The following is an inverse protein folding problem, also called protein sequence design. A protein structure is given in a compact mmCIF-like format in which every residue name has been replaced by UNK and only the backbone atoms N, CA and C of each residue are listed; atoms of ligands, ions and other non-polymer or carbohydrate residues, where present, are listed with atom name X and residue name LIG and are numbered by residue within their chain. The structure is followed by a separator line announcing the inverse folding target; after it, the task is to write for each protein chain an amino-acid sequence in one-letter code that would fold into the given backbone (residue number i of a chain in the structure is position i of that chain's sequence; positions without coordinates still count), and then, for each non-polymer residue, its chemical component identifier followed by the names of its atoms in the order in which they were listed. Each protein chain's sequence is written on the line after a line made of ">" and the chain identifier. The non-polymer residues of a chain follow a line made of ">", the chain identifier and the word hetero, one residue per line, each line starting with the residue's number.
data_IF_132064539347
#
_entry.id   IF_132064539347
#
_cell.length_a   1.000
_cell.length_b   1.000
_cell.length_c   1.000
_cell.angle_alpha   90.00
_cell.angle_beta   90.00
_cell.angle_gamma   90.00
#
_symmetry.space_group_name_H-M   'P 1'
#
loop_
_entity.id
_entity.type
_entity.pdbx_description
1 polymer ?
#
# COMPACT_ATOMS: atom_id res chain seq x y z
N UNK A 1 -22.29 39.52 60.00
CA UNK A 1 -22.66 39.26 58.55
C UNK A 1 -21.46 38.73 57.63
N UNK A 2 -21.45 37.44 57.54
CA UNK A 2 -19.78 36.74 56.87
C UNK A 2 -20.56 36.80 55.31
N UNK A 3 -19.96 37.17 54.25
CA UNK A 3 -20.49 36.76 52.80
C UNK A 3 -19.14 36.14 52.58
N UNK A 4 -20.09 34.73 52.34
CA UNK A 4 -19.26 33.33 51.57
C UNK A 4 -19.64 33.98 49.67
N UNK A 5 -18.41 34.28 49.45
CA UNK A 5 -18.08 34.41 48.15
C UNK A 5 -17.92 33.19 48.05
N UNK A 6 -18.57 31.90 47.39
CA UNK A 6 -18.28 30.43 46.68
C UNK A 6 -18.08 31.36 45.51
N UNK A 7 -16.44 31.03 45.27
CA UNK A 7 -15.42 30.59 44.10
C UNK A 7 -16.79 29.43 42.84
N UNK A 8 -17.66 29.74 42.25
CA UNK A 8 -17.62 29.13 41.38
C UNK A 8 -16.40 28.62 39.88
N UNK A 9 -15.73 27.72 40.09
CA UNK A 9 -15.11 27.49 39.24
C UNK A 9 -15.82 26.75 38.04
N UNK A 10 -15.52 27.90 36.74
CA UNK A 10 -15.99 27.36 35.75
C UNK A 10 -14.81 26.50 35.58
N UNK A 11 -15.31 24.72 35.56
CA UNK A 11 -14.74 24.11 34.85
C UNK A 11 -15.13 24.48 33.33
N UNK A 12 -14.00 24.94 32.54
CA UNK A 12 -13.74 24.83 30.79
C UNK A 12 -13.74 23.42 30.65
N UNK A 13 -15.14 22.84 30.79
CA UNK A 13 -14.84 21.37 30.18
C UNK A 13 -14.77 21.48 28.36
N UNK A 14 -13.73 21.49 28.16
CA UNK A 14 -13.77 21.52 26.04
C UNK A 14 -14.12 20.59 26.20
N UNK A 15 -15.49 21.21 24.83
CA UNK A 15 -16.13 20.39 24.67
C UNK A 15 -14.87 19.25 23.59
N UNK A 16 -15.37 17.90 23.91
CA UNK A 16 -14.71 16.96 23.00
C UNK A 16 -14.78 16.87 21.69
N UNK A 17 -15.89 17.18 21.42
CA UNK A 17 -16.32 17.56 19.64
C UNK A 17 -15.00 18.73 19.09
N UNK A 18 -14.69 19.34 19.25
CA UNK A 18 -13.95 20.24 19.51
C UNK A 18 -12.40 19.76 19.16
N UNK A 19 -12.10 18.74 19.89
CA UNK A 19 -10.63 18.65 20.31
C UNK A 19 -10.16 17.86 18.35
N UNK A 20 -8.97 18.34 17.87
CA UNK A 20 -8.33 17.29 16.74
C UNK A 20 -8.09 16.14 17.43
N UNK A 21 -8.59 15.01 16.41
CA UNK A 21 -8.54 13.80 16.29
C UNK A 21 -7.03 13.37 15.94
N UNK A 22 -6.24 12.41 17.10
CA UNK A 22 -5.08 12.16 16.94
C UNK A 22 -4.87 10.73 16.05
N UNK A 23 -4.79 10.90 14.61
CA UNK A 23 -4.44 9.31 13.90
C UNK A 23 -3.00 9.10 14.05
N UNK A 24 -3.06 8.06 14.86
CA UNK A 24 -2.13 7.10 14.67
C UNK A 24 -1.82 6.00 13.56
N UNK A 25 -0.72 6.08 12.91
CA UNK A 25 -0.31 5.72 11.68
C UNK A 25 0.25 4.59 11.73
N UNK A 26 -0.22 3.51 11.26
CA UNK A 26 0.81 2.22 10.92
C UNK A 26 0.53 1.46 9.70
N UNK A 27 1.92 0.77 8.56
CA UNK A 27 1.85 -0.11 8.03
C UNK A 27 2.10 -1.28 8.21
N UNK A 28 1.21 -2.55 7.91
CA UNK A 28 1.12 -3.76 8.06
C UNK A 28 2.59 -3.70 7.38
N UNK A 29 3.71 -4.30 7.60
CA UNK A 29 4.90 -5.04 6.85
C UNK A 29 5.37 -6.28 6.70
N UNK A 30 4.34 -7.03 7.19
CA UNK A 30 4.87 -8.49 7.91
C UNK A 30 5.68 -9.57 7.06
N UNK A 31 4.88 -9.53 5.70
CA UNK A 31 5.70 -10.20 4.91
C UNK A 31 6.89 -9.71 4.54
N UNK A 32 7.33 -8.13 4.07
CA UNK A 32 8.12 -7.58 3.63
C UNK A 32 9.51 -7.84 4.75
N UNK A 33 9.08 -7.37 5.67
CA UNK A 33 9.90 -7.82 7.08
C UNK A 33 10.60 -9.29 7.12
N UNK A 34 9.49 -10.08 7.31
CA UNK A 34 10.17 -11.15 7.54
C UNK A 34 11.51 -12.02 6.19
N UNK A 35 10.36 -11.13 4.77
CA UNK A 35 11.47 -11.73 3.96
C UNK A 35 13.00 -11.01 3.85
N UNK A 36 13.05 -9.70 4.84
CA UNK A 36 14.28 -8.97 4.97
C UNK A 36 15.15 -9.50 5.84
N UNK A 37 14.60 -10.57 6.97
CA UNK A 37 15.16 -11.31 8.35
C UNK A 37 15.30 -12.49 7.82
N UNK A 38 15.09 -13.10 6.69
CA UNK A 38 15.59 -14.48 6.17
C UNK A 38 16.99 -14.47 5.28
N UNK A 39 17.45 -13.00 4.58
CA UNK A 39 18.04 -12.78 4.12
C UNK A 39 19.20 -12.08 4.97
N UNK A 40 20.23 -12.92 5.36
CA UNK A 40 21.52 -12.14 6.17
C UNK A 40 21.90 -11.04 6.25
N UNK A 41 21.66 -10.05 5.11
CA UNK A 41 22.10 -8.91 4.88
C UNK A 41 21.00 -8.27 5.05
N UNK A 42 20.75 -7.41 5.80
CA UNK A 42 20.22 -6.24 6.00
C UNK A 42 19.85 -5.00 5.11
N UNK A 43 18.87 -5.96 4.19
CA UNK A 43 18.16 -5.17 3.12
C UNK A 43 17.15 -4.17 3.03
N UNK A 44 17.96 -3.09 3.19
CA UNK A 44 16.94 -1.54 2.71
C UNK A 44 16.13 -1.34 1.22
N UNK A 45 15.04 -2.08 1.74
CA UNK A 45 14.35 -1.63 0.49
C UNK A 45 13.23 -0.68 -0.12
N UNK A 46 13.52 0.02 -1.02
CA UNK A 46 12.52 1.28 -1.32
C UNK A 46 11.28 0.82 -1.22
N UNK A 47 10.60 0.62 -0.12
CA UNK A 47 9.67 0.66 0.21
C UNK A 47 8.39 1.64 1.56
N UNK A 48 7.41 1.41 1.01
CA UNK A 48 6.97 3.15 2.05
C UNK A 48 6.90 2.16 3.63
N UNK A 49 7.65 2.32 4.43
CA UNK A 49 7.14 1.34 5.57
C UNK A 49 6.83 2.11 6.83
N UNK A 50 6.86 3.53 6.56
CA UNK A 50 6.00 4.45 7.75
C UNK A 50 5.63 5.66 7.12
N UNK A 51 4.68 6.75 8.07
CA UNK A 51 4.56 7.73 6.98
C UNK A 51 5.34 8.91 8.00
N UNK A 52 5.65 10.10 7.65
CA UNK A 52 6.02 11.10 7.79
C UNK A 52 5.21 12.47 8.07
N UNK A 53 5.57 13.38 8.79
CA UNK A 53 4.88 14.72 8.21
C UNK A 53 5.01 15.35 7.45
N UNK A 54 3.77 15.39 6.47
CA UNK A 54 3.69 16.32 5.28
C UNK A 54 3.31 15.30 4.16
N UNK A 55 3.74 13.65 4.73
CA UNK A 55 3.11 12.64 3.62
C UNK A 55 1.11 13.30 2.66
N UNK A 56 1.33 13.21 1.93
CA UNK A 56 -0.68 13.70 2.15
C UNK A 56 -1.26 11.98 1.69
N UNK A 57 -2.39 11.82 1.97
CA UNK A 57 -3.12 10.50 1.84
C UNK A 57 -4.70 11.54 1.41
N UNK A 58 -5.18 10.46 0.44
CA UNK A 58 -6.67 10.55 0.44
C UNK A 58 -7.36 10.40 1.43
N UNK A 59 -8.39 11.04 2.19
CA UNK A 59 -9.02 10.29 3.28
C UNK A 59 -10.39 11.37 3.28
N UNK A 60 -11.28 9.78 3.26
CA UNK A 60 -12.60 9.47 3.27
C UNK A 60 -13.44 9.42 4.78
N UNK A 61 -14.52 9.62 5.03
CA UNK A 61 -15.48 9.50 6.64
C UNK A 61 -16.55 9.05 5.72
N UNK A 62 -17.30 8.14 6.30
CA UNK A 62 -18.19 7.64 6.04
C UNK A 62 -18.86 7.60 4.81
N UNK A 63 -18.21 7.00 3.81
CA UNK A 63 -17.91 7.12 2.68
C UNK A 63 -18.75 8.32 1.77
N UNK A 64 -18.13 9.67 2.63
CA UNK A 64 -17.90 10.89 2.00
C UNK A 64 -17.18 10.94 0.79
N UNK A 65 -17.12 11.74 0.06
CA UNK A 65 -15.76 12.20 -0.58
C UNK A 65 -14.19 11.80 -0.31
N UNK A 66 -13.59 11.60 -1.32
CA UNK A 66 -12.08 11.85 -0.69
C UNK A 66 -11.37 12.78 -0.58
N UNK A 67 -10.77 13.20 0.41
CA UNK A 67 -9.74 14.63 0.74
C UNK A 67 -8.37 14.15 0.71
N UNK A 68 -7.43 15.62 0.11
CA UNK A 68 -6.63 15.43 0.44
C UNK A 68 -6.15 15.75 1.78
N UNK A 69 -5.62 15.18 2.60
CA UNK A 69 -4.98 15.07 4.02
C UNK A 69 -3.24 14.59 4.79
N UNK A 70 -2.89 16.16 4.81
CA UNK A 70 -1.10 15.95 5.26
C UNK A 70 -1.28 15.59 6.44
N UNK A 71 -0.57 14.23 6.78
CA UNK A 71 -0.43 13.85 8.00
C UNK A 71 0.41 15.02 8.63
N UNK A 72 0.03 15.02 9.94
CA UNK A 72 0.55 15.98 11.07
C UNK A 72 1.14 17.27 11.13
N UNK A 73 0.29 17.94 9.25
CA UNK A 73 0.06 19.31 9.58
C UNK A 73 -1.37 19.33 9.22
N UNK A 74 -2.54 18.64 8.77
CA UNK A 74 -4.11 18.79 8.41
C UNK A 74 -4.27 18.32 10.22
N UNK A 75 -5.65 19.05 10.32
CA UNK A 75 -6.35 18.38 11.51
C UNK A 75 -8.09 17.97 11.36
N UNK A 76 -8.68 17.35 12.06
CA UNK A 76 -9.82 16.96 11.97
C UNK A 76 -10.42 16.76 13.17
N UNK A 77 -11.61 17.51 13.37
CA UNK A 77 -12.09 17.13 14.78
C UNK A 77 -13.60 16.52 14.22
N UNK A 78 -14.29 16.28 15.59
CA UNK A 78 -15.16 15.47 15.30
C UNK A 78 -16.72 16.34 14.64
N UNK A 79 -16.85 17.83 15.36
CA UNK A 79 -17.88 18.37 14.86
C UNK A 79 -17.55 19.22 13.24
N UNK A 80 -16.28 18.93 12.83
CA UNK A 80 -16.43 18.68 11.28
C UNK A 80 -16.95 17.85 10.41
N UNK A 81 -17.38 16.75 11.39
CA UNK A 81 -17.85 15.03 10.15
C UNK A 81 -19.25 15.73 10.51
N UNK A 82 -19.35 15.46 9.05
CA UNK A 82 -21.23 15.82 8.87
C UNK A 82 -21.82 14.68 9.24
N UNK A 83 -22.18 14.03 10.08
CA UNK A 83 -22.90 12.51 10.44
C UNK A 83 -22.82 12.63 12.21
N UNK A 84 -24.38 12.30 11.79
CA UNK A 84 -24.86 12.29 13.25
C UNK A 84 -25.01 10.43 13.78
N UNK A 85 -24.37 9.53 13.06
CA UNK A 85 -24.24 8.24 13.76
C UNK A 85 -22.62 8.14 14.79
N UNK A 86 -23.05 7.32 15.45
CA UNK A 86 -22.44 7.23 16.67
C UNK A 86 -20.40 6.20 16.45
N UNK A 87 -20.77 5.49 15.43
CA UNK A 87 -19.25 4.74 14.68
C UNK A 87 -19.53 5.43 13.18
N UNK A 88 -18.15 6.08 13.06
CA UNK A 88 -17.49 6.59 11.96
C UNK A 88 -16.45 5.60 11.62
N UNK A 89 -16.25 5.63 10.16
CA UNK A 89 -15.53 4.54 9.29
C UNK A 89 -14.15 5.65 8.68
N UNK A 90 -13.26 5.75 9.18
CA UNK A 90 -12.18 6.29 8.11
C UNK A 90 -11.67 5.32 6.98
N UNK A 91 -11.40 5.77 5.65
CA UNK A 91 -10.75 5.17 4.45
C UNK A 91 -9.53 6.23 3.88
N UNK A 92 -8.87 5.56 3.69
CA UNK A 92 -7.56 6.32 3.06
C UNK A 92 -6.73 5.46 2.10
N UNK A 93 -6.19 6.04 1.28
CA UNK A 93 -5.56 5.98 0.49
C UNK A 93 -4.23 6.65 0.44
N UNK A 94 -3.33 5.93 -0.36
CA UNK A 94 -2.05 6.53 -0.60
C UNK A 94 -1.25 5.46 -2.07
N UNK A 95 -0.70 6.83 -2.78
CA UNK A 95 -0.63 7.87 -2.80
C UNK A 95 -1.90 8.17 -3.31
N UNK A 96 -2.14 9.99 -2.76
CA UNK A 96 -2.91 10.29 -3.21
C UNK A 96 -3.88 9.74 -4.40
N UNK A 97 -5.24 10.23 -4.35
CA UNK A 97 -5.95 9.84 -5.53
C UNK A 97 -6.34 11.31 -6.37
N UNK A 98 -4.94 11.33 -7.44
CA UNK A 98 -5.36 12.39 -8.12
C UNK A 98 -6.90 12.01 -8.97
N UNK A 99 -7.43 11.55 -9.46
CA UNK A 99 -8.39 11.38 -10.45
C UNK A 99 -10.25 11.70 -9.74
N UNK A 100 -10.28 13.43 -10.01
CA UNK A 100 -11.61 13.96 -9.40
C UNK A 100 -12.26 12.92 -9.39
N UNK A 101 -12.66 11.43 -10.34
CA UNK A 101 -13.72 10.94 -10.79
C UNK A 101 -13.34 9.43 -9.20
N UNK A 102 -12.49 9.51 -8.70
CA UNK A 102 -11.85 8.89 -7.41
C UNK A 102 -12.51 9.36 -6.38
N UNK A 103 -12.22 10.62 -6.39
CA UNK A 103 -12.26 11.56 -5.38
C UNK A 103 -13.88 11.62 -4.48
N UNK A 104 -14.38 11.57 -5.52
CA UNK A 104 -15.78 10.99 -5.66
C UNK A 104 -16.69 10.62 -4.97
N UNK A 105 -16.83 10.11 -3.46
CA UNK A 105 -17.22 8.92 -3.38
C UNK A 105 -18.88 8.59 -3.67
N UNK A 106 -19.61 9.56 -3.83
CA UNK A 106 -20.80 9.43 -4.21
C UNK A 106 -21.29 8.81 -5.76
N UNK A 107 -21.01 8.03 -5.97
CA UNK A 107 -21.64 7.30 -7.45
C UNK A 107 -20.59 6.44 -7.76
N UNK A 108 -19.17 6.32 -7.24
CA UNK A 108 -18.31 5.45 -7.77
C UNK A 108 -17.52 4.68 -6.66
N UNK A 109 -17.54 3.73 -6.45
CA UNK A 109 -17.42 2.44 -5.37
C UNK A 109 -16.16 2.11 -6.25
N UNK A 110 -15.72 1.99 -6.90
CA UNK A 110 -14.39 0.95 -7.90
C UNK A 110 -13.89 2.28 -8.83
N UNK A 111 -12.51 2.17 -8.69
CA UNK A 111 -11.51 2.52 -9.84
C UNK A 111 -10.91 1.69 -10.53
N UNK A 112 -10.61 2.04 -11.89
CA UNK A 112 -9.20 1.60 -12.42
C UNK A 112 -7.92 1.64 -11.85
N UNK A 113 -7.08 1.07 -11.30
CA UNK A 113 -5.34 1.07 -11.13
C UNK A 113 -4.72 0.24 -12.30
N UNK A 114 -3.69 1.59 -12.30
CA UNK A 114 -2.46 0.32 -13.03
C UNK A 114 -1.01 -0.24 -12.05
N UNK A 115 -0.59 -0.74 -11.92
CA UNK A 115 0.69 -1.45 -11.09
C UNK A 115 1.45 -0.67 -11.50
N UNK A 116 3.06 -1.06 -11.31
CA UNK A 116 4.50 0.00 -11.28
C UNK A 116 4.24 1.03 -9.72
N UNK A 117 3.65 1.46 -9.63
CA UNK A 117 3.45 1.86 -8.35
C UNK A 117 2.73 1.43 -6.63
N UNK A 118 3.67 1.31 -5.89
CA UNK A 118 2.92 0.77 -4.18
C UNK A 118 1.53 2.04 -4.16
N UNK A 119 0.84 1.40 -4.10
CA UNK A 119 -0.35 1.09 -3.27
C UNK A 119 -1.04 0.67 -1.93
N UNK A 120 -1.37 1.77 -1.27
CA UNK A 120 -1.73 1.33 0.02
C UNK A 120 -3.27 1.58 0.54
N UNK A 121 -3.67 0.57 1.75
CA UNK A 121 -5.33 1.23 1.88
C UNK A 121 -5.22 0.92 3.38
N UNK A 122 -5.84 2.08 3.97
CA UNK A 122 -6.15 2.44 5.22
C UNK A 122 -7.26 2.11 5.71
N UNK A 123 -7.76 1.79 6.61
CA UNK A 123 -9.17 2.31 7.71
C UNK A 123 -9.04 1.68 8.66
N UNK A 124 -10.26 2.82 9.22
CA UNK A 124 -9.99 2.56 10.85
C UNK A 124 -11.66 3.12 11.37
N UNK A 125 -12.21 2.21 12.21
CA UNK A 125 -13.50 2.44 12.59
C UNK A 125 -12.85 3.25 14.41
N UNK A 126 -13.87 4.09 14.43
CA UNK A 126 -14.13 5.28 15.97
C UNK A 126 -15.28 5.30 16.28
N UNK A 127 -15.70 5.26 17.55
CA UNK A 127 -16.73 5.92 17.99
C UNK A 127 -16.75 7.70 17.95
N UNK A 128 -17.62 8.26 18.22
CA UNK A 128 -17.79 9.90 18.10
C UNK A 128 -16.79 10.45 19.14
N UNK A 129 -16.34 10.76 18.63
CA UNK A 129 -15.79 11.62 20.50
C UNK A 129 -14.25 11.14 21.27
N UNK A 130 -13.92 9.86 20.26
CA UNK A 130 -12.81 9.32 20.31
C UNK A 130 -11.48 10.21 20.06
N UNK A 131 -10.23 10.32 21.37
CA UNK A 131 -9.27 11.01 20.52
C UNK A 131 -8.56 10.42 19.89
N UNK A 132 -7.83 9.11 20.08
CA UNK A 132 -6.89 8.62 19.00
C UNK A 132 -7.26 7.33 18.10
N UNK A 133 -7.65 7.81 17.05
CA UNK A 133 -7.65 6.70 16.08
C UNK A 133 -6.69 6.40 15.49
N UNK A 134 -6.53 4.80 15.22
CA UNK A 134 -5.49 3.85 14.78
C UNK A 134 -5.79 3.91 13.42
N UNK A 135 -5.34 4.07 12.46
CA UNK A 135 -5.40 3.93 11.26
C UNK A 135 -4.47 3.50 10.22
N UNK A 136 -4.66 2.37 9.92
CA UNK A 136 -3.85 1.00 9.30
C UNK A 136 -3.50 0.80 8.12
N UNK A 137 -2.90 1.01 7.80
CA UNK A 137 -2.34 0.75 6.16
C UNK A 137 -1.84 -0.70 5.80
N UNK A 138 -2.30 -1.32 5.06
CA UNK A 138 -2.20 -2.76 4.32
C UNK A 138 -1.42 -2.58 2.84
N UNK A 139 -0.71 -3.04 1.98
CA UNK A 139 -0.14 -2.47 0.27
C UNK A 139 -1.14 -3.90 -0.18
N UNK A 140 -1.94 -2.64 -1.36
CA UNK A 140 -2.65 -3.60 -1.77
C UNK A 140 -2.15 -3.99 -3.59
N UNK A 141 -1.12 -3.42 -3.40
CA UNK A 141 -0.24 -4.02 -4.74
C UNK A 141 1.04 -5.10 -4.36
N UNK A 142 1.81 -5.71 -5.39
CA UNK A 142 2.65 -6.63 -5.11
C UNK A 142 3.81 -6.20 -5.72
N UNK A 143 4.61 -5.73 -4.77
CA UNK A 143 6.65 -5.62 -4.91
C UNK A 143 6.97 -6.31 -5.76
N UNK A 144 7.51 -6.52 -6.62
CA UNK A 144 8.65 -6.45 -7.33
C UNK A 144 10.23 -6.97 -6.98
N UNK A 145 11.45 -7.81 -6.27
CA UNK A 145 12.07 -7.66 -5.98
C UNK A 145 12.97 -8.56 -6.38
N UNK A 146 14.45 -7.47 -6.96
CA UNK A 146 15.14 -8.39 -7.62
C UNK A 146 16.03 -8.97 -7.11
N UNK A 147 16.62 -10.22 -6.48
CA UNK A 147 18.61 -10.13 -5.75
C UNK A 147 19.46 -11.25 -6.92
N UNK A 148 20.51 -10.91 -6.46
CA UNK A 148 21.42 -11.52 -7.15
C UNK A 148 21.59 -13.38 -6.34
N UNK A 149 22.42 -14.07 -6.88
CA UNK A 149 22.72 -15.52 -6.23
C UNK A 149 23.10 -15.68 -4.77
N UNK A 150 23.64 -14.47 -4.17
CA UNK A 150 23.80 -13.99 -2.81
C UNK A 150 22.76 -13.66 -1.92
N UNK A 151 21.86 -13.42 -2.65
CA UNK A 151 20.79 -12.86 -1.94
C UNK A 151 20.36 -11.01 -1.69
N UNK A 152 21.67 -10.54 -2.21
CA UNK A 152 21.20 -9.31 -2.42
C UNK A 152 21.00 -8.80 -3.24
N UNK A 153 20.60 -7.11 -3.26
CA UNK A 153 20.03 -6.12 -4.15
C UNK A 153 20.78 -6.69 -5.73
N UNK A 154 20.35 -7.09 -6.91
CA UNK A 154 21.15 -7.18 -8.33
C UNK A 154 21.10 -5.85 -8.48
N UNK A 155 22.49 -5.65 -8.75
CA UNK A 155 23.40 -4.30 -9.50
C UNK A 155 23.68 -4.67 -11.08
N UNK A 156 23.49 -5.58 -11.42
CA UNK A 156 23.91 -5.78 -13.06
C UNK A 156 23.50 -4.96 -14.28
N UNK A 157 24.26 -5.21 -15.13
CA UNK A 157 23.21 -4.88 -16.49
C UNK A 157 22.14 -5.61 -17.05
N UNK A 158 21.96 -6.99 -16.41
CA UNK A 158 20.48 -6.89 -17.36
C UNK A 158 19.37 -6.44 -17.10
N UNK A 159 18.38 -6.47 -18.34
CA UNK A 159 16.86 -5.85 -18.51
C UNK A 159 16.17 -6.87 -18.59
N UNK A 160 15.26 -6.83 -17.87
CA UNK A 160 14.67 -7.80 -17.04
C UNK A 160 12.79 -7.02 -17.60
N UNK A 161 12.29 -8.02 -18.08
CA UNK A 161 10.85 -7.27 -18.85
C UNK A 161 10.04 -8.41 -18.22
N UNK A 162 8.80 -8.29 -17.63
CA UNK A 162 7.38 -9.36 -17.61
C UNK A 162 6.72 -8.74 -18.27
N UNK A 163 5.92 -9.48 -18.95
CA UNK A 163 4.64 -9.75 -19.75
C UNK A 163 3.24 -10.37 -18.97
N UNK A 164 2.91 -9.55 -18.24
CA UNK A 164 1.46 -9.54 -17.59
C UNK A 164 0.44 -8.90 -17.66
N UNK A 165 -1.12 -9.00 -17.38
CA UNK A 165 -1.89 -8.07 -17.70
C UNK A 165 -1.43 -7.40 -15.94
N UNK A 166 -1.46 -5.85 -16.32
CA UNK A 166 -1.43 -4.95 -14.87
C UNK A 166 -2.16 -4.21 -14.48
N UNK A 167 -2.93 -3.70 -15.22
CA UNK A 167 -4.32 -3.69 -14.42
C UNK A 167 -5.59 -4.21 -13.81
N UNK A 168 -5.74 -3.66 -12.63
CA UNK A 168 -7.04 -3.56 -11.63
C UNK A 168 -8.05 -2.76 -11.74
N UNK A 169 -8.93 -3.32 -10.76
CA UNK A 169 -10.19 -2.53 -9.96
C UNK A 169 -10.02 -2.61 -8.55
N UNK A 170 -10.34 -1.53 -8.02
CA UNK A 170 -9.90 -1.14 -6.66
C UNK A 170 -11.39 -0.68 -6.08
N UNK A 171 -11.42 -1.43 -4.90
CA UNK A 171 -12.72 -0.89 -4.15
C UNK A 171 -12.34 0.01 -3.37
N UNK A 172 -12.90 1.35 -3.34
CA UNK A 172 -12.42 2.17 -2.88
C UNK A 172 -12.42 2.48 -1.35
N UNK A 173 -13.44 0.78 -0.62
CA UNK A 173 -14.16 1.77 0.98
C UNK A 173 -13.61 -0.07 1.50
N UNK A 174 -12.59 -1.18 0.28
CA UNK A 174 -12.71 -1.87 1.75
C UNK A 174 -10.93 -1.76 0.74
N UNK A 175 -9.80 -1.38 -0.05
CA UNK A 175 -9.11 -1.20 -0.74
C UNK A 175 -8.89 -2.49 -1.89
N UNK A 176 -9.52 -3.75 -1.55
CA UNK A 176 -9.48 -4.87 -2.56
C UNK A 176 -9.32 -4.73 -3.91
N UNK A 177 -8.22 -5.24 -4.25
CA UNK A 177 -8.07 -5.30 -5.73
C UNK A 177 -7.70 -6.40 -6.51
N UNK A 178 -8.92 -6.09 -7.78
CA UNK A 178 -8.85 -7.19 -8.57
C UNK A 178 -8.02 -6.94 -9.78
N UNK A 179 -7.59 -8.07 -10.26
CA UNK A 179 -7.38 -8.15 -11.92
C UNK A 179 -8.30 -7.97 -12.95
N UNK A 180 -8.03 -7.13 -13.61
CA UNK A 180 -8.96 -6.72 -14.87
C UNK A 180 -8.82 -7.56 -15.83
N UNK A 181 -10.13 -8.58 -16.04
CA UNK A 181 -9.72 -9.90 -16.88
C UNK A 181 -9.39 -9.64 -18.20
N UNK A 182 -10.32 -8.67 -18.47
CA UNK A 182 -10.14 -7.97 -19.95
C UNK A 182 -8.97 -6.76 -20.55
N UNK A 183 -8.52 -6.85 -19.10
CA UNK A 183 -7.15 -5.66 -19.84
C UNK A 183 -5.73 -7.01 -20.75
N UNK A 184 -5.52 -6.55 -21.76
CA UNK A 184 -4.11 -6.96 -22.13
C UNK A 184 -3.07 -7.33 -21.44
N UNK A 185 -2.12 -8.11 -21.73
CA UNK A 185 -0.87 -8.65 -21.11
C UNK A 185 0.14 -7.31 -21.61
N UNK A 186 0.66 -6.48 -20.91
CA UNK A 186 1.62 -5.59 -21.16
C UNK A 186 3.05 -6.04 -20.86
N UNK A 187 4.26 -5.33 -21.19
CA UNK A 187 5.52 -5.28 -21.05
C UNK A 187 6.06 -4.43 -20.03
N UNK A 188 6.93 -5.09 -18.72
CA UNK A 188 6.55 -4.12 -17.31
C UNK A 188 7.81 -4.57 -17.15
N UNK A 189 8.83 -3.65 -17.45
CA UNK A 189 10.22 -3.66 -16.58
C UNK A 189 10.44 -3.48 -15.31
N UNK A 190 11.24 -4.36 -14.72
CA UNK A 190 11.64 -4.46 -13.40
C UNK A 190 12.35 -3.87 -13.46
N UNK A 191 12.27 -2.95 -12.54
CA UNK A 191 13.60 -1.74 -11.51
C UNK A 191 14.08 -2.95 -10.44
N UNK A 192 15.06 -2.19 -10.72
CA UNK A 192 16.40 -2.49 -9.49
C UNK A 192 15.89 -1.86 -8.42
N UNK A 193 16.76 -2.10 -6.73
CA UNK A 193 16.45 -1.37 -5.50
C UNK A 193 17.00 -0.30 -5.79
N UNK A 194 18.30 -0.18 -6.61
CA UNK A 194 19.40 0.75 -6.64
C UNK A 194 18.89 1.98 -7.70
N UNK A 195 17.44 2.05 -7.97
CA UNK A 195 16.98 2.93 -8.73
C UNK A 195 15.98 4.01 -8.21
N UNK A 196 15.81 3.37 -6.26
CA UNK A 196 14.95 4.00 -5.61
C UNK A 196 13.50 4.21 -5.10
N UNK A 197 12.83 2.78 -6.66
CA UNK A 197 11.61 1.91 -6.37
C UNK A 197 11.61 0.66 -6.67
N UNK A 198 10.48 0.45 -6.07
CA UNK A 198 9.84 -1.04 -6.73
C UNK A 198 9.68 -1.24 -7.84
N UNK A 199 8.85 -1.89 -8.88
CA UNK A 199 8.35 -2.13 -9.58
C UNK A 199 7.02 -2.86 -8.84
N UNK A 200 5.70 -2.57 -8.92
CA UNK A 200 4.88 -2.70 -8.00
C UNK A 200 3.75 -3.65 -9.11
N UNK A 201 2.90 -4.60 -8.87
CA UNK A 201 2.35 -5.88 -10.02
C UNK A 201 1.09 -5.40 -9.42
N UNK A 202 -0.01 -5.67 -9.92
CA UNK A 202 -1.48 -5.62 -9.59
C UNK A 202 -1.04 -7.39 -9.17
N UNK A 203 -2.44 -7.92 -8.10
CA UNK A 203 -2.69 -8.96 -7.82
C UNK A 203 -3.30 -9.78 -8.83
N UNK A 204 -2.75 -11.05 -8.84
CA UNK A 204 -2.38 -11.85 -10.46
C UNK A 204 -3.39 -13.11 -9.92
N UNK A 205 -3.83 -13.89 -10.57
CA UNK A 205 -4.51 -14.97 -10.91
C UNK A 205 -2.78 -15.95 -10.33
N UNK A 206 -3.06 -17.20 -9.80
CA UNK A 206 -1.90 -17.79 -9.59
C UNK A 206 -0.78 -18.06 -11.33
N UNK A 207 -0.13 -17.60 -10.99
CA UNK A 207 1.24 -17.90 -12.39
C UNK A 207 1.33 -19.51 -12.40
N UNK A 208 1.35 -20.30 -13.60
CA UNK A 208 1.45 -21.53 -13.03
C UNK A 208 2.97 -22.26 -14.04
N UNK A 209 3.56 -22.93 -12.89
CA UNK A 209 4.58 -23.71 -13.16
C UNK A 209 4.67 -23.83 -14.80
N UNK A 210 5.99 -23.76 -15.51
CA UNK A 210 6.22 -23.80 -17.00
C UNK A 210 5.38 -22.60 -17.91
N UNK A 211 4.53 -21.74 -16.91
CA UNK A 211 4.20 -20.51 -17.67
C UNK A 211 5.54 -19.75 -18.61
N UNK A 212 5.28 -18.89 -18.94
CA UNK A 212 6.47 -17.90 -20.09
C UNK A 212 6.34 -16.83 -19.44
N UNK A 213 6.66 -15.71 -18.53
CA UNK A 213 6.22 -14.67 -18.12
C UNK A 213 7.30 -13.56 -18.54
N UNK A 214 8.27 -13.73 -19.20
CA UNK A 214 9.02 -12.65 -19.21
C UNK A 214 10.16 -12.94 -20.05
N UNK A 215 11.14 -11.99 -20.14
CA UNK A 215 12.55 -11.85 -20.78
C UNK A 215 13.30 -11.28 -20.21
N UNK A 216 14.93 -12.10 -20.23
CA UNK A 216 15.81 -11.16 -19.52
C UNK A 216 16.90 -11.12 -20.82
N UNK A 217 16.86 -9.87 -20.96
CA UNK A 217 18.65 -9.44 -21.96
C UNK A 217 19.39 -9.68 -21.24
N UNK A 218 20.42 -10.10 -21.59
CA UNK A 218 22.04 -9.56 -20.65
C UNK A 218 22.49 -9.07 -22.29
N UNK A 219 23.51 -8.35 -22.26
CA UNK A 219 24.74 -8.16 -23.64
C UNK A 219 23.62 -7.88 -25.11
N UNK A 220 22.65 -7.72 -25.19
CA UNK A 220 21.35 -8.10 -26.22
C UNK A 220 21.35 -9.53 -26.63
N UNK A 221 21.91 -10.59 -25.95
CA UNK A 221 20.61 -12.04 -26.12
C UNK A 221 19.67 -11.72 -25.09
N UNK A 222 18.36 -12.73 -25.59
CA UNK A 222 17.21 -12.62 -25.04
C UNK A 222 17.05 -13.95 -24.39
N UNK A 223 16.62 -14.34 -23.39
CA UNK A 223 16.14 -15.57 -22.61
C UNK A 223 14.67 -15.47 -21.95
N UNK A 224 13.94 -16.32 -21.98
CA UNK A 224 12.37 -16.46 -21.34
C UNK A 224 12.83 -16.82 -20.00
N UNK A 225 11.85 -15.75 -19.08
CA UNK A 225 11.78 -16.05 -17.88
C UNK A 225 10.50 -17.10 -17.79
N UNK A 226 10.91 -18.17 -17.46
CA UNK A 226 9.59 -19.57 -16.80
C UNK A 226 9.31 -19.41 -15.88
N UNK A 227 8.36 -19.85 -15.32
CA UNK A 227 7.83 -20.01 -13.77
C UNK A 227 8.45 -21.35 -13.32
N UNK A 228 8.94 -21.50 -12.27
CA UNK A 228 9.90 -22.55 -11.57
C UNK A 228 8.82 -23.74 -11.13
N UNK A 229 7.39 -22.84 -10.41
CA UNK A 229 6.63 -23.20 -9.89
C UNK A 229 5.19 -22.50 -9.67
N UNK A 230 4.24 -22.94 -9.04
CA UNK A 230 3.21 -22.37 -8.73
C UNK A 230 3.43 -20.94 -8.26
N UNK A 231 3.12 -20.13 -8.61
CA UNK A 231 3.58 -18.66 -8.09
C UNK A 231 1.72 -17.65 -7.81
N UNK A 232 1.79 -17.62 -6.24
CA UNK A 232 0.66 -16.60 -5.78
C UNK A 232 1.02 -15.35 -6.06
N UNK A 233 0.61 -14.58 -6.50
CA UNK A 233 0.35 -13.25 -6.73
C UNK A 233 -0.77 -12.27 -5.83
N UNK A 234 -0.45 -12.34 -4.65
CA UNK A 234 -1.38 -11.50 -3.93
C UNK A 234 -1.06 -10.62 -3.17
N UNK A 235 -2.06 -9.57 -2.99
CA UNK A 235 -1.84 -8.13 -2.60
C UNK A 235 -1.07 -8.62 -0.71
N UNK A 236 -0.43 -7.50 -0.12
CA UNK A 236 0.72 -7.66 0.96
C UNK A 236 2.21 -8.82 1.07
N UNK A 237 2.10 -9.02 -0.01
CA UNK A 237 3.30 -10.73 -0.32
C UNK A 237 4.02 -9.74 -1.35
N UNK A 238 5.50 -9.90 -1.34
CA UNK A 238 6.48 -9.88 -2.19
C UNK A 238 6.95 -10.68 -3.30
N UNK A 239 7.35 -10.54 -4.43
CA UNK A 239 8.34 -10.93 -4.95
C UNK A 239 9.30 -11.19 -5.04
N UNK A 240 9.97 -12.65 -5.33
CA UNK A 240 11.70 -12.47 -4.83
C UNK A 240 11.82 -12.93 -6.51
N UNK A 241 12.90 -12.08 -7.46
CA UNK A 241 13.17 -12.84 -8.75
C UNK A 241 14.58 -12.87 -8.01
N UNK A 242 15.13 -13.94 -8.50
CA UNK A 242 17.09 -14.53 -8.50
C UNK A 242 17.47 -14.41 -9.93
N UNK A 243 18.54 -13.46 -10.29
CA UNK A 243 19.46 -13.24 -11.23
C UNK A 243 20.61 -14.36 -10.75
N UNK A 244 20.48 -15.52 -10.95
CA UNK A 244 22.41 -16.04 -11.30
C UNK A 244 22.27 -17.09 -12.15
N UNK A 245 23.65 -17.46 -12.37
CA UNK A 245 24.44 -17.77 -13.52
C UNK A 245 23.95 -17.37 -15.21
N UNK A 246 23.74 -16.01 -15.76
CA UNK A 246 23.42 -15.40 -16.45
C UNK A 246 21.60 -15.76 -16.96
N UNK A 247 20.55 -16.24 -16.00
CA UNK A 247 19.40 -16.28 -16.43
C UNK A 247 18.39 -15.86 -14.92
N UNK A 248 17.33 -15.43 -15.17
CA UNK A 248 16.65 -14.87 -13.63
C UNK A 248 15.80 -16.73 -13.49
N UNK A 249 15.59 -16.92 -12.28
CA UNK A 249 15.00 -17.84 -11.28
C UNK A 249 13.43 -16.73 -11.11
N UNK A 250 12.33 -17.70 -11.27
CA UNK A 250 11.13 -16.76 -10.77
C UNK A 250 10.63 -18.13 -10.29
N UNK A 251 11.08 -17.93 -8.53
CA UNK A 251 10.68 -19.01 -7.31
C UNK A 251 9.49 -18.44 -6.71
N UNK A 252 8.93 -17.36 -7.23
CA UNK A 252 7.63 -16.81 -6.52
C UNK A 252 7.69 -16.07 -5.62
N UNK A 253 6.82 -16.04 -4.80
CA UNK A 253 6.46 -15.46 -3.26
C UNK A 253 6.77 -16.55 -2.24
N UNK A 254 7.97 -16.60 -1.42
CA UNK A 254 7.99 -17.69 -0.66
C UNK A 254 6.75 -17.56 0.62
N UNK A 255 5.91 -17.88 0.89
CA UNK A 255 4.84 -18.23 1.97
C UNK A 255 5.35 -18.34 2.79
N UNK A 256 5.29 -17.69 3.72
CA UNK A 256 5.59 -17.86 5.39
C UNK A 256 5.16 -19.26 5.66
N UNK A 257 5.83 -19.84 5.99
CA UNK A 257 5.19 -21.40 6.58
C UNK A 257 6.22 -21.02 7.77
N UNK A 258 4.97 -21.61 8.91
CA UNK A 258 5.15 -21.24 10.17
C UNK A 258 6.27 -22.58 10.72
#
# INVERSE_FOLDING_TARGET
>A
AACLFGCQQQDNLQDPSKEAIDFSISIDNQSITDLLTRNSAALSLPVKNSFSTGDVISMSVSNQDYLPFALGVDSQTWDEIDTDVESVTFYAHYPELTDEAATRALGKRYRSIKGGKEHLFGIAQAIRGTKNVALKFKRMTVPVILLDEDGRPYNGKASIKLRLRNRGIQDLFNGKVELDKSAEAEDINIKKVSDGELTNLIPQETIKAGEVIGEVSIEGEKQKIVANQDVEVSAGNAIVMRFARNRVIFDGHTPLRR
#
